data_IF_034303929830
#
_entry.id   IF_034303929830
#
_cell.length_a   1.000
_cell.length_b   1.000
_cell.length_c   1.000
_cell.angle_alpha   90.00
_cell.angle_beta   90.00
_cell.angle_gamma   90.00
#
_symmetry.space_group_name_H-M   'P 1'
#
loop_
_entity.id
_entity.type
_entity.pdbx_description
1 polymer ?
#
# COMPACT_ATOMS: atom_id res chain seq x y z
N UNK A 1 0.01 -25.45 20.28
CA UNK A 1 0.32 -23.98 19.52
C UNK A 1 -0.48 -23.51 19.15
N UNK A 2 -0.44 -22.18 19.98
CA UNK A 2 -1.70 -21.25 19.90
C UNK A 2 -1.46 -20.62 18.52
N UNK A 3 -2.43 -19.52 18.25
CA UNK A 3 -3.01 -19.03 16.70
C UNK A 3 -1.72 -18.47 16.16
N UNK A 4 -1.59 -17.32 17.33
CA UNK A 4 -0.42 -16.88 17.20
C UNK A 4 1.09 -17.42 16.59
N UNK A 5 1.36 -18.50 17.10
CA UNK A 5 2.57 -19.49 16.71
C UNK A 5 2.48 -19.84 15.45
N UNK A 6 0.78 -20.32 15.07
CA UNK A 6 0.27 -20.90 13.81
C UNK A 6 0.83 -19.92 12.29
N UNK A 7 0.24 -18.71 13.15
CA UNK A 7 -0.25 -17.15 12.06
C UNK A 7 2.06 -17.33 11.72
N UNK A 8 2.46 -17.45 12.51
CA UNK A 8 4.32 -17.22 12.45
C UNK A 8 4.93 -18.59 11.51
N UNK A 9 4.45 -19.72 12.01
CA UNK A 9 4.93 -20.90 11.00
C UNK A 9 4.43 -20.88 9.99
N UNK A 10 2.80 -20.55 9.57
CA UNK A 10 2.16 -21.15 8.34
C UNK A 10 2.68 -19.66 7.21
N UNK A 11 2.41 -18.49 7.81
CA UNK A 11 2.69 -16.96 7.30
C UNK A 11 4.01 -16.04 7.47
N UNK A 12 4.85 -16.69 7.78
CA UNK A 12 6.40 -16.20 8.17
C UNK A 12 6.74 -15.06 7.07
N UNK A 13 6.41 -14.67 6.18
CA UNK A 13 5.96 -13.68 4.76
C UNK A 13 5.66 -12.62 5.11
N UNK A 14 4.41 -13.42 5.56
CA UNK A 14 2.47 -12.15 5.40
C UNK A 14 2.84 -11.73 6.85
N UNK A 15 2.81 -12.22 8.05
CA UNK A 15 3.68 -11.81 9.43
C UNK A 15 4.11 -10.67 9.50
N UNK A 16 3.29 -9.46 10.38
CA UNK A 16 3.93 -8.30 10.58
C UNK A 16 3.18 -8.41 11.96
N UNK A 17 4.54 -8.08 13.40
CA UNK A 17 3.72 -7.63 14.70
C UNK A 17 3.84 -6.36 14.75
N UNK A 18 2.01 -6.11 14.81
CA UNK A 18 2.26 -4.72 14.78
C UNK A 18 1.50 -4.53 16.73
N UNK A 19 2.45 -4.05 17.55
CA UNK A 19 2.70 -3.27 18.63
C UNK A 19 2.81 -1.41 17.83
N UNK A 20 1.62 -1.35 19.55
CA UNK A 20 2.02 0.34 19.11
C UNK A 20 3.22 0.86 19.53
N UNK A 21 4.15 0.20 19.81
CA UNK A 21 5.47 0.78 20.13
C UNK A 21 5.99 0.88 18.35
N UNK A 22 5.63 -0.45 17.47
CA UNK A 22 6.58 -0.54 16.10
C UNK A 22 6.03 0.29 15.42
N UNK A 23 4.47 1.03 15.66
CA UNK A 23 3.56 1.48 14.90
C UNK A 23 3.89 3.43 15.08
N UNK A 24 4.57 3.95 16.69
CA UNK A 24 4.77 4.99 16.65
C UNK A 24 5.65 5.64 15.82
N UNK A 25 6.48 5.11 15.45
CA UNK A 25 7.79 5.79 14.15
C UNK A 25 6.54 6.35 13.47
N UNK A 26 5.53 5.63 12.80
CA UNK A 26 4.27 6.11 11.64
C UNK A 26 3.70 7.69 12.29
N UNK A 27 3.70 8.23 13.62
CA UNK A 27 3.00 9.23 13.50
C UNK A 27 3.22 9.78 12.73
N UNK A 28 1.63 10.44 12.59
CA UNK A 28 1.90 11.87 11.97
C UNK A 28 2.35 11.69 10.17
N UNK A 29 2.48 10.57 9.90
CA UNK A 29 2.73 10.57 8.51
C UNK A 29 1.91 9.41 7.89
N UNK A 30 1.51 10.49 6.34
CA UNK A 30 -0.02 10.01 5.54
C UNK A 30 0.65 8.83 4.73
N UNK A 31 1.15 7.47 5.71
CA UNK A 31 1.64 6.33 4.62
C UNK A 31 0.56 5.21 4.82
N UNK A 32 0.30 4.40 3.28
CA UNK A 32 -0.37 3.33 3.24
C UNK A 32 -0.31 1.86 4.34
N UNK A 33 -1.04 1.11 4.98
CA UNK A 33 -0.54 0.30 6.29
C UNK A 33 0.49 -0.48 5.29
N UNK A 34 0.22 -1.16 4.01
CA UNK A 34 1.07 -1.93 3.34
C UNK A 34 2.73 -1.83 3.14
N UNK A 35 2.80 -0.16 3.56
CA UNK A 35 4.14 -0.02 3.13
C UNK A 35 4.84 0.24 4.50
N UNK A 36 3.73 0.94 5.26
CA UNK A 36 4.19 0.68 7.26
C UNK A 36 4.58 -1.22 7.59
N UNK A 37 4.12 -1.75 7.40
CA UNK A 37 3.94 -3.37 7.17
C UNK A 37 5.13 -3.68 6.57
N UNK A 38 5.08 -3.35 5.46
CA UNK A 38 6.53 -3.77 4.90
C UNK A 38 8.10 -2.90 5.17
N UNK A 39 7.96 -2.03 5.98
CA UNK A 39 9.26 -1.44 6.77
C UNK A 39 9.33 -1.73 7.75
N UNK A 40 8.41 -2.30 8.58
CA UNK A 40 8.44 -3.03 9.96
C UNK A 40 8.35 -4.05 9.96
N UNK A 41 8.44 -4.92 8.47
CA UNK A 41 9.00 -6.44 8.58
C UNK A 41 10.72 -6.16 8.01
N UNK A 42 10.75 -5.16 7.37
CA UNK A 42 11.94 -5.37 6.48
C UNK A 42 13.50 -4.94 7.81
N UNK A 43 13.00 -4.09 8.72
CA UNK A 43 13.69 -3.29 9.42
C UNK A 43 13.89 -3.85 10.73
N UNK A 44 12.87 -5.33 11.54
CA UNK A 44 12.31 -5.91 12.38
C UNK A 44 14.06 -6.78 12.16
N UNK A 45 14.52 -6.86 13.62
CA UNK A 45 15.64 -8.07 13.70
C UNK A 45 14.35 -9.33 14.16
N UNK A 46 14.97 -10.72 14.50
CA UNK A 46 14.27 -11.66 14.95
C UNK A 46 13.60 -11.83 16.21
N UNK A 47 13.90 -10.76 16.70
CA UNK A 47 13.27 -10.68 18.06
C UNK A 47 11.55 -9.69 18.18
N UNK A 48 11.87 -9.01 16.97
CA UNK A 48 10.67 -8.38 16.49
C UNK A 48 11.24 -6.94 16.72
N UNK A 49 12.17 -6.55 17.37
CA UNK A 49 12.44 -5.04 17.58
C UNK A 49 12.96 -4.08 16.38
N UNK A 50 12.11 -2.81 16.25
CA UNK A 50 12.42 -2.41 14.95
C UNK A 50 13.21 -1.29 14.92
N UNK A 51 14.37 -1.00 14.32
CA UNK A 51 15.13 -0.18 13.62
C UNK A 51 14.46 0.84 13.67
N UNK A 52 14.48 2.30 13.98
CA UNK A 52 13.57 2.94 13.73
C UNK A 52 14.42 4.31 13.21
N UNK A 53 15.48 3.87 13.12
CA UNK A 53 16.44 5.26 12.61
C UNK A 53 16.51 4.88 11.04
N UNK A 54 16.61 3.52 10.60
CA UNK A 54 16.76 3.11 9.62
C UNK A 54 15.62 3.06 8.24
N UNK A 55 14.21 3.07 9.55
CA UNK A 55 12.98 3.74 8.63
C UNK A 55 12.87 5.22 8.22
N UNK A 56 13.24 5.62 9.50
CA UNK A 56 13.06 7.52 9.25
C UNK A 56 14.41 7.79 7.93
N UNK A 57 15.44 7.02 8.20
CA UNK A 57 16.43 7.32 6.70
C UNK A 57 15.89 6.76 5.36
N UNK A 58 14.79 5.47 5.28
CA UNK A 58 14.56 5.23 4.12
C UNK A 58 13.36 6.07 3.82
N UNK A 59 12.43 6.61 4.80
CA UNK A 59 11.20 7.13 4.30
C UNK A 59 11.96 9.09 4.04
N UNK A 60 12.89 9.36 4.34
CA UNK A 60 13.52 10.79 4.33
C UNK A 60 14.38 10.76 2.60
N UNK A 61 14.65 9.53 2.31
CA UNK A 61 15.41 9.60 1.11
C UNK A 61 14.38 9.82 0.07
N UNK A 62 13.93 7.89 0.54
CA UNK A 62 12.66 7.36 -0.81
C UNK A 62 11.08 8.15 -0.52
N UNK A 63 10.76 8.76 0.29
CA UNK A 63 9.27 9.43 0.62
C UNK A 63 9.36 10.87 0.94
N UNK A 64 10.52 12.05 0.43
CA UNK A 64 10.77 12.78 0.88
C UNK A 64 9.17 13.79 0.63
N UNK A 65 8.58 14.91 1.50
CA UNK A 65 7.75 15.43 1.56
C UNK A 65 7.88 17.25 0.90
N UNK A 66 9.30 17.27 1.16
CA UNK A 66 9.92 18.19 0.85
C UNK A 66 9.22 19.02 -0.99
N UNK A 67 8.29 19.83 -1.23
CA UNK A 67 8.26 20.88 -2.57
C UNK A 67 9.48 21.07 -3.03
N UNK A 68 10.47 21.01 -2.57
CA UNK A 68 11.85 21.60 -3.16
C UNK A 68 11.88 20.50 -4.17
N UNK A 69 11.77 19.04 -4.11
CA UNK A 69 12.06 18.17 -5.70
C UNK A 69 11.71 18.86 -6.87
N UNK A 70 10.34 19.54 -6.90
CA UNK A 70 10.15 19.93 -8.31
C UNK A 70 11.29 21.15 -8.89
N UNK A 71 11.92 22.10 -7.59
CA UNK A 71 13.07 22.50 -7.94
C UNK A 71 13.97 21.95 -8.33
N UNK A 72 14.33 20.65 -7.48
CA UNK A 72 16.00 20.06 -8.51
C UNK A 72 15.53 19.37 -9.36
N UNK A 73 14.45 19.07 -9.69
CA UNK A 73 13.82 18.30 -11.05
C UNK A 73 14.12 19.44 -11.97
N UNK A 74 13.75 20.42 -12.06
CA UNK A 74 13.90 21.62 -12.97
C UNK A 74 15.26 21.93 -12.75
N UNK A 75 15.95 21.69 -11.79
CA UNK A 75 17.42 22.09 -11.99
C UNK A 75 18.18 20.97 -12.64
N UNK A 76 18.14 20.19 -13.61
CA UNK A 76 18.47 18.90 -14.13
C UNK A 76 18.58 17.61 -13.01
N UNK A 77 17.80 17.52 -11.65
CA UNK A 77 18.39 16.26 -10.90
C UNK A 77 17.53 15.24 -11.48
N UNK A 78 17.87 14.04 -11.45
CA UNK A 78 16.94 13.27 -11.38
C UNK A 78 16.64 12.57 -10.03
N UNK A 79 15.38 12.65 -9.89
CA UNK A 79 14.73 12.30 -8.58
C UNK A 79 14.24 10.16 -8.83
N UNK A 80 14.43 9.76 -7.89
CA UNK A 80 14.07 8.25 -7.99
C UNK A 80 13.61 8.50 -6.58
N UNK A 81 12.06 8.17 -6.49
CA UNK A 81 11.49 8.28 -4.92
C UNK A 81 10.25 7.07 -5.00
N UNK A 82 9.86 6.73 -3.89
CA UNK A 82 8.26 6.10 -4.14
C UNK A 82 7.25 6.91 -3.50
N UNK A 83 6.52 6.92 -4.75
CA UNK A 83 5.58 7.76 -4.64
C UNK A 83 3.96 7.65 -4.86
N UNK A 84 2.56 7.61 -4.63
CA UNK A 84 1.57 7.27 -5.41
C UNK A 84 1.82 8.24 -6.27
N UNK A 85 1.22 7.42 -7.59
CA UNK A 85 0.91 8.44 -8.74
C UNK A 85 -0.42 8.15 -9.45
N UNK A 86 -0.97 8.94 -9.76
CA UNK A 86 -2.52 9.74 -10.60
C UNK A 86 -2.02 9.36 -11.72
N UNK A 87 -2.68 7.87 -12.62
CA UNK A 87 -2.28 8.72 -14.11
C UNK A 87 -3.70 9.05 -14.81
N UNK A 88 -3.17 10.02 -15.35
CA UNK A 88 -4.41 10.51 -16.55
C UNK A 88 -4.10 10.99 -17.77
N UNK A 89 -4.53 9.78 -18.40
CA UNK A 89 -4.82 9.58 -19.89
C UNK A 89 -5.41 11.50 -20.34
N UNK A 90 -4.16 11.61 -21.75
CA UNK A 90 -5.06 13.08 -22.49
C UNK A 90 -5.24 12.68 -23.79
N UNK A 91 -6.21 12.07 -24.02
CA UNK A 91 -6.91 11.51 -25.41
C UNK A 91 -6.63 12.47 -26.41
N UNK A 92 -6.68 14.00 -26.57
CA UNK A 92 -6.78 14.50 -27.80
C UNK A 92 -5.19 14.94 -27.83
N UNK A 93 -4.42 14.84 -26.55
CA UNK A 93 -3.09 15.35 -27.51
C UNK A 93 -2.18 14.02 -27.85
N UNK A 94 -2.61 12.41 -27.05
CA UNK A 94 -2.27 11.49 -27.17
C UNK A 94 -1.43 10.93 -26.62
N UNK A 95 -1.34 11.54 -25.50
CA UNK A 95 -0.10 11.79 -24.18
C UNK A 95 -0.71 10.82 -23.13
N UNK A 96 0.02 10.59 -22.20
CA UNK A 96 -0.25 9.88 -20.70
C UNK A 96 0.15 10.83 -19.72
N UNK A 97 -0.56 11.52 -18.48
CA UNK A 97 0.02 12.47 -17.71
C UNK A 97 0.20 11.65 -16.25
N UNK A 98 0.64 12.16 -15.07
CA UNK A 98 0.76 11.69 -14.05
C UNK A 98 0.54 12.60 -13.42
N UNK A 99 0.09 13.17 -12.32
CA UNK A 99 0.24 13.42 -10.83
C UNK A 99 0.23 12.72 -9.50
N UNK A 100 1.95 13.85 -9.17
CA UNK A 100 2.23 13.19 -7.27
C UNK A 100 1.60 14.27 -6.28
N UNK A 101 0.23 14.00 -5.29
CA UNK A 101 -0.44 15.03 -4.84
C UNK A 101 0.29 15.37 -3.80
N UNK A 102 1.67 14.23 -3.18
CA UNK A 102 1.92 14.59 -2.12
C UNK A 102 3.18 15.01 -2.08
N UNK A 103 3.81 15.29 -3.43
CA UNK A 103 4.36 16.39 -3.72
C UNK A 103 4.04 17.99 -4.33
N UNK A 104 2.87 17.98 -4.72
CA UNK A 104 2.16 18.97 -5.27
C UNK A 104 2.37 19.00 -6.74
N UNK A 105 3.05 17.99 -7.86
CA UNK A 105 3.31 17.71 -8.75
C UNK A 105 1.64 17.54 -9.69
N UNK A 106 1.64 18.43 -10.36
CA UNK A 106 0.12 18.61 -11.40
C UNK A 106 0.32 17.55 -12.70
N UNK A 107 -0.73 17.11 -12.96
CA UNK A 107 -0.73 16.19 -14.30
C UNK A 107 -0.50 17.01 -15.59
N UNK A 108 -0.73 18.36 -15.69
CA UNK A 108 -0.73 19.35 -16.99
C UNK A 108 1.04 19.89 -16.85
N UNK A 109 1.76 19.38 -16.21
CA UNK A 109 3.06 19.76 -15.84
C UNK A 109 4.08 18.53 -15.96
N UNK A 110 3.69 17.62 -16.78
CA UNK A 110 4.11 15.73 -16.34
C UNK A 110 3.57 14.87 -17.76
N UNK A 111 4.47 14.36 -18.17
CA UNK A 111 4.64 13.22 -19.14
C UNK A 111 4.74 11.96 -18.67
N UNK A 112 4.39 10.47 -19.16
CA UNK A 112 4.79 9.41 -19.30
C UNK A 112 5.03 8.88 -20.94
N UNK A 113 6.50 8.64 -21.33
CA UNK A 113 6.28 8.05 -22.56
C UNK A 113 5.79 6.82 -22.57
N UNK A 114 5.23 6.54 -23.99
CA UNK A 114 4.41 5.62 -24.44
C UNK A 114 5.02 4.29 -24.51
N UNK A 115 6.28 4.31 -24.40
CA UNK A 115 7.25 2.66 -23.97
C UNK A 115 7.07 2.29 -22.73
N UNK A 116 7.37 3.31 -21.61
CA UNK A 116 7.31 2.92 -20.14
C UNK A 116 5.66 2.56 -19.97
N UNK A 117 4.54 3.15 -20.66
CA UNK A 117 2.83 2.99 -20.17
C UNK A 117 3.13 1.46 -20.58
N UNK A 118 3.63 0.90 -22.39
CA UNK A 118 3.74 -0.42 -22.18
C UNK A 118 4.39 -1.37 -21.67
N UNK A 119 5.31 -1.14 -21.08
CA UNK A 119 6.17 -2.18 -20.36
C UNK A 119 5.73 -2.22 -18.71
N UNK A 120 4.81 -0.98 -18.56
CA UNK A 120 4.24 -1.60 -17.04
C UNK A 120 2.62 -1.68 -17.15
N UNK A 121 2.19 -2.36 -16.86
CA UNK A 121 0.48 -2.79 -17.22
C UNK A 121 -0.08 -1.62 -16.16
N UNK A 122 0.35 -1.87 -14.62
CA UNK A 122 -0.04 -1.07 -14.01
C UNK A 122 -0.36 0.35 -14.11
N UNK A 123 0.36 1.00 -14.51
CA UNK A 123 0.32 2.50 -15.62
C UNK A 123 -0.86 2.17 -16.10
N UNK A 124 -1.82 1.57 -16.13
CA UNK A 124 -3.46 1.27 -16.60
C UNK A 124 -4.20 1.43 -15.76
N UNK A 125 -3.93 1.35 -14.27
CA UNK A 125 -5.03 1.45 -13.34
C UNK A 125 -5.26 2.38 -12.85
N UNK A 126 -5.20 3.68 -13.26
CA UNK A 126 -5.54 4.85 -12.76
C UNK A 126 -4.86 5.57 -11.43
N UNK A 127 -4.51 4.65 -10.49
CA UNK A 127 -3.60 4.80 -9.24
C UNK A 127 -3.05 3.89 -9.10
N UNK A 128 -1.35 4.13 -8.76
CA UNK A 128 -0.96 3.14 -8.10
C UNK A 128 0.55 3.55 -7.56
N UNK A 129 0.98 2.98 -6.59
CA UNK A 129 1.89 2.77 -5.97
C UNK A 129 3.48 2.24 -6.35
N UNK A 130 4.59 3.37 -6.64
CA UNK A 130 5.79 2.78 -7.14
C UNK A 130 6.68 3.33 -7.05
N UNK A 131 8.15 2.95 -7.44
CA UNK A 131 9.65 3.67 -7.15
C UNK A 131 9.64 4.07 -8.31
N UNK A 132 9.34 5.56 -8.73
CA UNK A 132 9.43 6.51 -9.87
C UNK A 132 10.90 6.94 -10.06
N UNK A 133 11.32 7.47 -11.35
CA UNK A 133 12.63 7.67 -11.75
C UNK A 133 12.05 9.44 -12.53
N UNK A 134 12.31 10.60 -12.04
CA UNK A 134 11.72 11.38 -12.50
C UNK A 134 12.56 12.22 -13.02
N UNK A 135 12.96 13.13 -14.11
CA UNK A 135 13.56 14.07 -14.89
C UNK A 135 13.06 15.12 -15.61
N UNK A 136 13.71 16.50 -15.36
CA UNK A 136 13.09 17.09 -16.22
C UNK A 136 13.20 17.32 -17.83
N UNK A 137 12.54 17.47 -18.48
CA UNK A 137 12.82 17.11 -20.23
C UNK A 137 11.91 18.40 -20.83
N UNK A 138 12.78 18.74 -22.07
CA UNK A 138 12.11 19.51 -22.83
C UNK A 138 12.10 18.90 -24.49
N UNK A 139 10.45 19.47 -24.88
CA UNK A 139 10.45 19.02 -25.98
C UNK A 139 9.44 20.09 -27.00
N UNK A 140 10.12 20.23 -28.21
CA UNK A 140 9.30 21.57 -28.62
C UNK A 140 8.78 22.92 -27.86
N UNK A 141 9.88 23.16 -27.52
CA UNK A 141 9.65 24.19 -26.25
C UNK A 141 8.48 24.14 -25.23
N UNK A 142 7.75 23.07 -25.21
CA UNK A 142 7.49 22.52 -24.32
C UNK A 142 8.44 21.73 -22.70
N UNK A 143 7.95 22.43 -21.40
CA UNK A 143 9.11 21.55 -20.14
C UNK A 143 7.97 20.92 -19.09
N UNK A 144 8.79 19.60 -18.84
CA UNK A 144 7.36 19.02 -18.50
C UNK A 144 8.57 18.01 -17.70
N UNK A 145 7.72 17.63 -16.57
CA UNK A 145 8.75 16.28 -15.70
C UNK A 145 8.41 15.09 -16.64
N UNK A 146 9.16 14.13 -16.86
CA UNK A 146 8.77 12.66 -17.30
C UNK A 146 9.49 12.01 -16.30
N UNK A 147 8.57 10.94 -16.35
CA UNK A 147 8.95 9.43 -16.10
C UNK A 147 10.13 8.29 -17.08
N UNK A 148 10.89 8.63 -15.94
CA UNK A 148 12.04 7.60 -17.23
C UNK A 148 12.04 6.23 -16.83
N UNK A 149 11.24 6.25 -15.80
CA UNK A 149 11.78 4.58 -14.83
C UNK A 149 10.76 4.24 -13.96
N UNK A 150 10.23 3.13 -14.03
CA UNK A 150 8.89 3.27 -12.89
C UNK A 150 8.71 1.11 -12.23
N UNK A 151 8.80 1.14 -11.28
CA UNK A 151 8.67 0.08 -10.32
C UNK A 151 7.61 -0.08 -9.50
N UNK A 152 6.92 -0.61 -9.84
CA UNK A 152 5.38 -0.98 -9.01
C UNK A 152 6.01 -1.41 -8.02
N UNK A 153 5.38 -0.81 -6.57
CA UNK A 153 5.51 -1.29 -5.22
C UNK A 153 4.42 -2.47 -5.10
N UNK A 154 5.24 -3.93 -5.02
CA UNK A 154 4.31 -4.61 -5.06
C UNK A 154 5.41 -5.80 -3.73
N UNK A 155 5.39 -5.30 -2.48
CA UNK A 155 5.88 -6.00 -1.23
C UNK A 155 5.54 -7.06 -1.43
N UNK A 156 4.74 -8.12 -1.69
CA UNK A 156 4.74 -9.64 -1.58
C UNK A 156 3.88 -10.00 -2.84
N UNK A 157 4.19 -11.37 -3.32
CA UNK A 157 3.98 -12.03 -4.20
C UNK A 157 2.83 -12.60 -3.73
N UNK A 158 1.93 -12.71 -4.59
CA UNK A 158 0.44 -13.67 -4.61
C UNK A 158 1.07 -14.74 -4.77
N UNK A 159 0.60 -15.78 -3.84
CA UNK A 159 0.86 -17.24 -4.06
C UNK A 159 -0.54 -17.88 -3.86
N UNK A 160 -1.60 -18.38 -4.83
CA UNK A 160 -2.45 -18.85 -3.80
C UNK A 160 -2.35 -19.99 -3.31
N UNK A 161 -1.39 -20.96 -4.19
CA UNK A 161 -1.71 -22.32 -3.55
C UNK A 161 -0.92 -22.37 -2.54
N UNK A 162 -0.22 -21.93 -2.02
CA UNK A 162 0.47 -21.51 -0.83
C UNK A 162 -0.27 -21.21 0.31
N UNK A 163 -1.09 -20.11 0.01
CA UNK A 163 -2.22 -19.55 0.86
C UNK A 163 -3.00 -20.99 1.20
N UNK A 164 -3.50 -21.90 0.44
CA UNK A 164 -4.56 -23.06 0.11
C UNK A 164 -4.20 -24.13 1.08
N UNK A 165 -2.44 -24.18 0.89
CA UNK A 165 -1.63 -25.40 1.86
C UNK A 165 -1.58 -24.53 3.40
N UNK A 166 -1.36 -23.43 3.55
CA UNK A 166 -1.12 -22.98 4.30
C UNK A 166 -2.65 -22.67 5.52
N UNK A 167 -3.68 -22.57 5.02
CA UNK A 167 -5.38 -22.46 5.29
C UNK A 167 -5.76 -23.83 5.99
N UNK A 168 -5.27 -25.49 5.49
CA UNK A 168 -5.51 -26.66 6.22
C UNK A 168 -4.87 -26.72 7.10
N UNK A 169 -3.79 -26.14 7.67
CA UNK A 169 -3.49 -25.83 9.25
C UNK A 169 -4.25 -25.04 10.04
N UNK A 170 -5.40 -24.62 9.62
CA UNK A 170 -6.58 -23.89 10.60
C UNK A 170 -7.49 -24.28 10.84
N UNK A 171 -8.78 -24.58 11.80
CA UNK A 171 -10.01 -24.82 12.09
C UNK A 171 -10.28 -23.45 11.26
N UNK A 172 -12.22 -23.75 11.22
CA UNK A 172 -12.75 -22.58 11.28
C UNK A 172 -13.05 -21.27 11.92
N UNK A 173 -12.71 -21.14 13.32
CA UNK A 173 -12.84 -20.55 14.06
C UNK A 173 -11.76 -20.05 14.05
N UNK A 174 -10.05 -20.59 14.02
CA UNK A 174 -9.02 -19.76 14.01
C UNK A 174 -8.88 -18.91 13.02
N UNK A 175 -9.51 -19.55 11.42
CA UNK A 175 -9.52 -18.89 10.19
C UNK A 175 -10.18 -17.55 10.17
N UNK A 176 -11.48 -17.72 10.80
CA UNK A 176 -12.33 -16.66 11.49
C UNK A 176 -11.44 -15.50 11.80
N UNK A 177 -10.82 -15.38 13.27
CA UNK A 177 -10.58 -14.71 14.21
C UNK A 177 -8.90 -14.34 13.41
N UNK A 178 -8.09 -15.18 12.16
CA UNK A 178 -6.81 -15.02 11.70
C UNK A 178 -7.56 -13.65 10.35
N UNK A 179 -8.61 -13.84 10.03
CA UNK A 179 -9.37 -12.93 8.91
C UNK A 179 -9.79 -11.47 9.55
N UNK A 180 -10.31 -11.76 10.92
CA UNK A 180 -10.63 -10.00 11.35
C UNK A 180 -9.20 -9.85 11.82
N UNK A 181 -8.15 -10.19 12.71
CA UNK A 181 -6.73 -9.70 12.53
C UNK A 181 -5.91 -9.49 11.72
N UNK A 182 -6.18 -9.68 10.38
CA UNK A 182 -5.82 -9.60 8.68
C UNK A 182 -6.59 -7.88 8.37
N UNK A 183 -7.52 -7.55 9.44
CA UNK A 183 -8.56 -6.73 9.04
C UNK A 183 -8.28 -5.56 9.83
N UNK A 184 -7.03 -6.01 10.76
CA UNK A 184 -6.36 -4.84 12.12
C UNK A 184 -7.90 -4.80 12.80
N UNK A 185 -8.50 -5.47 13.43
CA UNK A 185 -9.34 -5.91 14.39
C UNK A 185 -8.95 -7.08 15.67
N UNK A 186 -9.54 -6.85 16.42
CA UNK A 186 -9.23 -7.68 17.94
C UNK A 186 -10.31 -8.83 17.61
N UNK A 187 -10.46 -10.09 17.55
CA UNK A 187 -11.52 -11.03 17.66
C UNK A 187 -11.71 -10.99 19.04
N UNK A 188 -10.84 -10.63 20.11
CA UNK A 188 -11.74 -10.99 21.13
C UNK A 188 -12.81 -10.38 21.85
N UNK A 189 -13.17 -8.99 20.97
CA UNK A 189 -13.77 -8.03 21.16
C UNK A 189 -15.44 -8.10 21.01
N UNK A 190 -15.13 -9.84 20.05
CA UNK A 190 -16.74 -10.35 19.93
C UNK A 190 -17.18 -11.71 20.56
N UNK A 191 -18.35 -11.02 21.25
CA UNK A 191 -18.81 -12.32 22.19
C UNK A 191 -19.34 -13.12 21.49
N UNK A 192 -19.92 -13.43 20.61
CA UNK A 192 -20.29 -14.73 19.47
C UNK A 192 -19.82 -15.07 18.36
N UNK A 193 -19.70 -16.16 17.79
CA UNK A 193 -19.00 -16.55 16.82
C UNK A 193 -20.26 -16.10 15.35
N UNK A 194 -21.19 -15.79 15.32
CA UNK A 194 -22.26 -14.93 14.83
C UNK A 194 -22.21 -13.97 14.14
N UNK A 195 -21.26 -13.17 15.52
CA UNK A 195 -20.90 -11.52 15.71
C UNK A 195 -19.73 -11.66 14.68
N UNK A 196 -19.17 -12.68 15.01
CA UNK A 196 -17.76 -12.97 13.94
C UNK A 196 -18.07 -12.95 12.65
N UNK A 197 -18.51 -13.98 12.42
CA UNK A 197 -19.03 -13.88 11.19
C UNK A 197 -20.07 -12.82 9.93
N UNK A 198 -20.83 -12.30 10.88
CA UNK A 198 -21.75 -10.86 10.69
C UNK A 198 -20.42 -9.84 10.18
N UNK A 199 -19.19 -10.04 10.87
CA UNK A 199 -18.37 -8.81 10.67
C UNK A 199 -17.44 -9.33 9.39
N UNK A 200 -17.39 -10.18 9.36
CA UNK A 200 -16.19 -10.73 8.02
C UNK A 200 -17.05 -10.89 7.01
N UNK A 201 -18.66 -10.80 6.75
CA UNK A 201 -18.99 -11.03 5.90
C UNK A 201 -19.23 -10.10 4.72
N UNK A 202 -18.48 -8.74 5.25
CA UNK A 202 -17.98 -7.56 4.51
C UNK A 202 -17.10 -7.69 3.70
N UNK A 203 -16.06 -8.87 3.74
CA UNK A 203 -15.66 -9.73 2.53
C UNK A 203 -16.12 -10.28 1.29
N UNK A 204 -17.33 -10.21 1.41
CA UNK A 204 -18.61 -11.14 0.39
C UNK A 204 -18.15 -9.86 -1.00
N UNK A 205 -17.92 -8.74 -0.71
CA UNK A 205 -18.12 -8.00 -1.87
C UNK A 205 -16.36 -7.69 -3.03
N UNK A 206 -15.63 -8.53 -2.21
CA UNK A 206 -14.29 -9.02 -3.00
C UNK A 206 -14.50 -10.16 -3.60
N UNK A 207 -15.33 -11.12 -3.36
CA UNK A 207 -15.95 -12.47 -3.78
C UNK A 207 -17.02 -12.77 -4.75
N UNK A 208 -18.07 -12.08 -4.65
CA UNK A 208 -19.29 -12.09 -5.05
C UNK A 208 -19.73 -10.96 -5.95
N UNK A 209 -19.64 -11.34 -7.29
CA UNK A 209 -20.26 -10.34 -8.08
C UNK A 209 -21.56 -9.54 -8.46
N UNK A 210 -22.23 -10.05 -7.46
CA UNK A 210 -23.65 -9.50 -7.58
C UNK A 210 -23.92 -8.37 -6.07
N UNK A 211 -22.83 -8.91 -5.22
CA UNK A 211 -22.90 -8.42 -3.70
C UNK A 211 -22.89 -6.65 -3.66
N UNK A 212 -24.26 -6.27 -3.22
CA UNK A 212 -24.50 -5.16 -2.83
C UNK A 212 -23.99 -4.15 -1.51
N UNK A 213 -23.15 -3.46 -0.72
CA UNK A 213 -22.73 -2.95 0.06
C UNK A 213 -23.69 -1.50 0.58
N UNK A 214 -24.15 -1.70 1.65
CA UNK A 214 -24.94 -0.39 2.22
C UNK A 214 -23.82 0.47 3.22
N UNK A 215 -23.52 0.79 2.81
CA UNK A 215 -22.24 1.83 3.97
C UNK A 215 -23.07 2.97 4.85
N UNK A 216 -24.48 3.36 4.70
CA UNK A 216 -25.36 4.11 5.00
C UNK A 216 -25.78 3.30 6.17
N UNK A 217 -26.23 1.94 6.10
CA UNK A 217 -27.02 1.46 7.42
C UNK A 217 -26.04 1.65 8.57
N UNK A 218 -26.58 2.74 9.09
CA UNK A 218 -25.78 2.66 10.89
C UNK A 218 -26.66 1.55 11.70
N UNK A 219 -25.46 0.26 11.76
CA UNK A 219 -26.25 -0.30 12.89
C UNK A 219 -25.71 0.34 14.28
N UNK A 220 -26.75 -0.01 15.36
CA UNK A 220 -26.67 0.71 16.42
C UNK A 220 -25.53 0.67 16.96
N UNK A 221 -24.02 1.33 16.54
CA UNK A 221 -22.89 1.47 17.35
C UNK A 221 -22.86 1.45 18.57
N UNK A 222 -23.33 0.33 19.51
CA UNK A 222 -22.94 0.58 20.70
C UNK A 222 -21.02 1.06 20.79
N UNK A 223 -20.89 2.31 21.06
CA UNK A 223 -19.36 2.40 21.29
C UNK A 223 -19.24 1.43 22.72
N UNK A 224 -18.22 0.47 22.36
CA UNK A 224 -17.68 -0.28 23.42
C UNK A 224 -16.42 0.59 23.84
N UNK A 225 -16.51 1.69 25.09
CA UNK A 225 -15.46 2.37 25.78
C UNK A 225 -14.27 1.67 26.30
#
# INVERSE_FOLDING_TARGET
MTLEEKIKNYFENEYVCKTSQNYSIFGGKNIPSFIKDWLVKRYSDQFGNVDGESIDNFLTVHMPKDKGIKTDILMGEDKKILARILIEPDIKKDILKFEIPDLGIKSNETRIPKYIAKKHKELKSGEVWGVVTLTHNTEEKENFIELVDFKSFTPYKVDLDYFKEARKNFNTTEWIDLLIRAMEYNPDGFETIGQKITFISRLLVFVEPRTVSYTHLTLPTKRIV
#
